data_IF_122829283284
#
_entry.id   IF_122829283284
#
_cell.length_a   1.000
_cell.length_b   1.000
_cell.length_c   1.000
_cell.angle_alpha   90.00
_cell.angle_beta   90.00
_cell.angle_gamma   90.00
#
_symmetry.space_group_name_H-M   'P 1'
#
loop_
_entity.id
_entity.type
_entity.pdbx_description
1 polymer ?
#
# COMPACT_ATOMS: atom_id res chain seq x y z
N UNK A 1 24.06 -6.87 -3.42
CA UNK A 1 23.31 -7.94 -3.06
C UNK A 1 23.34 -7.94 -1.94
N UNK A 2 22.39 -7.69 -1.36
CA UNK A 2 22.00 -7.83 0.44
C UNK A 2 21.63 -8.70 0.68
N UNK A 3 21.16 -9.37 2.07
CA UNK A 3 20.27 -10.45 2.69
C UNK A 3 18.81 -10.37 1.96
N UNK A 4 18.01 -9.31 2.18
CA UNK A 4 17.27 -8.78 1.83
C UNK A 4 16.66 -8.63 0.32
N UNK A 5 17.26 -8.26 -0.22
CA UNK A 5 17.46 -8.27 -1.80
C UNK A 5 17.52 -9.87 -2.72
N UNK A 6 18.38 -10.74 -2.29
CA UNK A 6 18.05 -11.96 -2.45
C UNK A 6 17.11 -12.90 -1.80
N UNK A 7 16.64 -12.29 -0.49
CA UNK A 7 14.75 -13.23 -0.04
C UNK A 7 13.87 -12.74 -1.28
N UNK A 8 14.21 -11.34 -1.20
CA UNK A 8 13.04 -11.09 -2.29
C UNK A 8 13.14 -11.70 -3.91
N UNK A 9 13.85 -11.71 -4.40
CA UNK A 9 14.33 -12.52 -5.82
C UNK A 9 13.68 -13.64 -5.45
N UNK A 10 14.22 -14.81 -4.40
CA UNK A 10 13.59 -15.58 -4.38
C UNK A 10 12.09 -15.94 -4.54
N UNK A 11 11.67 -14.96 -3.43
CA UNK A 11 9.95 -15.10 -2.95
C UNK A 11 9.61 -14.68 -4.73
N UNK A 12 9.62 -13.76 -5.73
CA UNK A 12 9.52 -13.16 -6.56
C UNK A 12 9.36 -14.40 -8.04
N UNK A 13 10.71 -15.11 -8.02
CA UNK A 13 10.43 -16.35 -8.84
C UNK A 13 9.58 -17.39 -8.76
N UNK A 14 8.60 -17.43 -6.95
CA UNK A 14 7.74 -18.23 -6.26
C UNK A 14 6.11 -17.65 -7.19
N UNK A 15 6.15 -16.21 -6.35
CA UNK A 15 4.87 -15.52 -6.67
C UNK A 15 4.50 -14.80 -8.01
N UNK A 16 5.63 -14.55 -8.27
CA UNK A 16 5.42 -13.66 -9.69
C UNK A 16 4.31 -12.58 -9.86
N UNK A 17 4.85 -11.80 -8.99
CA UNK A 17 4.51 -10.32 -9.01
C UNK A 17 3.91 -9.53 -10.20
N UNK A 18 3.27 -8.73 -10.79
CA UNK A 18 3.42 -7.71 -12.00
C UNK A 18 4.58 -6.80 -11.49
N UNK A 19 4.70 -6.34 -10.05
CA UNK A 19 5.61 -5.54 -9.91
C UNK A 19 6.02 -5.58 -8.66
N UNK A 20 7.79 -5.51 -8.24
CA UNK A 20 8.34 -4.96 -6.71
C UNK A 20 8.29 -3.77 -6.43
N UNK A 21 7.84 -3.11 -5.37
CA UNK A 21 7.81 -1.98 -4.80
C UNK A 21 8.80 -1.94 -3.60
N UNK A 22 9.94 -1.43 -3.25
CA UNK A 22 10.88 -0.73 -2.24
C UNK A 22 10.03 0.41 -1.60
N UNK A 23 9.23 -0.16 -0.16
CA UNK A 23 8.93 1.37 0.54
C UNK A 23 9.54 1.97 0.96
N UNK A 24 9.82 3.29 0.76
CA UNK A 24 10.58 4.38 1.37
C UNK A 24 10.38 5.25 2.73
N UNK A 25 8.76 5.01 3.27
CA UNK A 25 8.29 5.43 4.17
C UNK A 25 7.85 6.87 3.50
N UNK A 26 7.75 7.49 2.55
CA UNK A 26 7.87 9.04 2.62
C UNK A 26 6.00 9.80 2.86
N UNK A 27 6.45 10.76 2.78
CA UNK A 27 5.06 10.92 2.86
C UNK A 27 4.65 11.09 1.44
N UNK A 28 4.87 11.43 0.35
CA UNK A 28 5.00 11.27 -1.12
C UNK A 28 4.39 10.13 -1.28
N UNK A 29 4.92 8.46 -0.99
CA UNK A 29 4.66 7.12 -0.80
C UNK A 29 2.98 7.11 -0.31
N UNK A 30 3.19 7.30 0.58
CA UNK A 30 1.63 7.38 1.66
C UNK A 30 0.34 7.98 0.77
N UNK A 31 0.51 8.73 0.42
CA UNK A 31 -0.43 10.11 -0.09
C UNK A 31 -0.43 8.86 -1.49
N UNK A 32 -0.11 8.59 -2.30
CA UNK A 32 -0.20 7.45 -3.77
C UNK A 32 -0.58 6.49 -2.96
N UNK A 33 -0.46 5.79 -2.25
CA UNK A 33 -1.29 4.19 -1.92
C UNK A 33 -2.30 5.06 -1.26
N UNK A 34 -2.73 5.85 -0.70
CA UNK A 34 -3.87 6.19 -0.21
C UNK A 34 -4.97 6.77 -1.42
N UNK A 35 -4.50 7.42 -2.40
CA UNK A 35 -5.34 8.10 -3.53
C UNK A 35 -5.67 6.76 -4.63
N UNK A 36 -4.38 5.83 -4.57
CA UNK A 36 -5.00 4.12 -5.51
C UNK A 36 -5.96 3.48 -4.61
N UNK A 37 -5.90 3.58 -2.79
CA UNK A 37 -7.16 2.75 -2.45
C UNK A 37 -8.36 3.36 -2.39
N UNK A 38 -8.30 4.69 -2.25
CA UNK A 38 -9.55 5.49 -2.49
C UNK A 38 -10.09 5.48 -3.97
N UNK A 39 -9.32 5.38 -4.52
CA UNK A 39 -9.94 5.14 -6.43
C UNK A 39 -10.56 3.94 -6.82
N UNK A 40 -9.87 2.55 -5.85
CA UNK A 40 -10.31 1.46 -5.95
C UNK A 40 -11.30 0.64 -5.21
N UNK A 41 -11.72 1.53 -4.15
CA UNK A 41 -13.04 1.78 -2.84
C UNK A 41 -12.67 0.59 -1.97
N UNK A 42 -10.52 -0.01 -1.66
CA UNK A 42 -10.56 -0.34 -0.64
C UNK A 42 -10.61 0.46 0.59
N UNK A 43 -10.43 2.07 0.63
CA UNK A 43 -10.65 2.95 1.77
C UNK A 43 -11.60 3.58 0.86
N UNK A 44 -12.74 4.38 2.08
CA UNK A 44 -13.44 5.21 2.09
C UNK A 44 -13.18 6.71 2.90
N UNK A 45 -12.69 7.57 2.56
CA UNK A 45 -12.83 8.99 3.11
C UNK A 45 -13.78 9.51 4.30
N UNK A 46 -13.40 9.32 5.60
CA UNK A 46 -14.08 9.98 6.82
C UNK A 46 -14.49 11.26 6.78
N UNK A 47 -15.20 11.93 7.57
CA UNK A 47 -16.08 13.03 7.67
C UNK A 47 -14.99 14.43 7.72
N UNK A 48 -14.19 14.69 6.80
CA UNK A 48 -13.27 16.28 7.11
C UNK A 48 -13.18 16.57 8.50
N UNK A 49 -13.91 16.98 8.92
CA UNK A 49 -14.14 18.35 10.04
C UNK A 49 -14.39 17.21 11.32
N UNK A 50 -14.83 15.97 11.24
CA UNK A 50 -14.84 15.24 12.47
C UNK A 50 -13.87 14.26 12.61
N UNK A 51 -13.26 13.68 11.32
CA UNK A 51 -11.86 12.64 11.54
C UNK A 51 -11.11 13.17 10.15
N UNK A 52 -10.08 14.36 10.33
CA UNK A 52 -9.25 14.61 9.54
C UNK A 52 -8.44 13.89 9.25
N UNK A 53 -7.63 13.39 7.36
CA UNK A 53 -7.08 12.55 7.11
C UNK A 53 -7.24 11.05 7.45
N UNK A 54 -8.53 10.35 8.22
CA UNK A 54 -8.66 9.13 8.22
C UNK A 54 -9.53 8.33 7.04
N UNK A 55 -9.38 7.17 7.18
CA UNK A 55 -10.35 6.44 6.33
C UNK A 55 -11.00 4.83 6.63
N UNK A 56 -12.01 4.49 5.91
CA UNK A 56 -12.38 3.10 6.75
C UNK A 56 -12.56 2.29 5.88
N UNK A 57 -11.89 1.22 5.60
CA UNK A 57 -11.58 -0.03 5.30
C UNK A 57 -12.53 -0.81 5.92
N UNK A 58 -13.39 -1.63 4.79
CA UNK A 58 -14.33 -2.74 5.57
C UNK A 58 -13.75 -3.96 4.54
N UNK A 59 -13.08 -4.94 5.75
CA UNK A 59 -12.82 -6.25 5.16
C UNK A 59 -13.76 -7.17 4.96
N UNK A 60 -13.43 -8.38 3.78
CA UNK A 60 -14.33 -9.47 4.09
C UNK A 60 -14.87 -10.09 5.31
N UNK A 61 -16.33 -10.29 5.38
CA UNK A 61 -16.83 -10.58 7.25
C UNK A 61 -15.78 -11.85 7.36
#
# INVERSE_FOLDING_TARGET
MTPAERWVEDVEKTVRPDRVVWCDGSAGENERLVEEMLADGTLLRLHLEKAPGSYLHRSHP
#
